data_IF_049309957309
#
_entry.id   IF_049309957309
#
_cell.length_a   1.000
_cell.length_b   1.000
_cell.length_c   1.000
_cell.angle_alpha   90.00
_cell.angle_beta   90.00
_cell.angle_gamma   90.00
#
_symmetry.space_group_name_H-M   'P 1'
#
loop_
_entity.id
_entity.type
_entity.pdbx_description
1 polymer ?
#
# COMPACT_ATOMS: atom_id res chain seq x y z
N UNK A 1 -4.65 9.70 11.39
CA UNK A 1 -3.39 8.60 11.33
C UNK A 1 -3.54 8.24 9.67
N UNK A 2 -2.55 8.48 8.81
CA UNK A 2 -2.34 7.33 7.84
C UNK A 2 -2.19 6.21 7.62
N UNK A 3 -3.07 5.66 6.55
CA UNK A 3 -3.03 3.94 6.37
C UNK A 3 -2.01 3.56 5.68
N UNK A 4 -2.25 2.19 5.63
CA UNK A 4 -1.27 2.05 4.12
C UNK A 4 -1.94 1.91 3.00
N UNK A 5 -3.16 1.17 2.76
CA UNK A 5 -3.59 1.90 1.68
C UNK A 5 -4.15 3.58 0.85
N UNK A 6 -4.38 3.88 2.42
CA UNK A 6 -4.13 5.30 1.55
C UNK A 6 -2.89 6.13 1.31
N UNK A 7 -1.61 5.97 1.76
CA UNK A 7 -0.35 6.18 1.52
C UNK A 7 -0.22 5.35 0.08
N UNK A 8 -0.69 4.52 -0.13
CA UNK A 8 -0.05 3.66 -1.56
C UNK A 8 -0.86 4.47 -2.48
N UNK A 9 -2.17 4.48 -2.48
CA UNK A 9 -2.92 5.80 -3.13
C UNK A 9 -2.63 6.89 -3.40
N UNK A 10 -2.35 7.16 -2.64
CA UNK A 10 -1.42 8.96 -2.56
C UNK A 10 -0.10 8.82 -3.43
N UNK A 11 0.57 7.83 -2.96
CA UNK A 11 1.99 7.85 -3.88
C UNK A 11 1.57 7.17 -5.59
N UNK A 12 0.50 6.69 -5.85
CA UNK A 12 -0.36 6.25 -6.93
C UNK A 12 -0.64 7.70 -7.65
N UNK A 13 -1.54 8.50 -7.07
CA UNK A 13 -1.90 9.52 -7.71
C UNK A 13 -1.04 10.81 -8.03
N UNK A 14 0.16 11.11 -6.72
CA UNK A 14 1.22 11.74 -7.32
C UNK A 14 1.83 11.38 -8.76
N UNK A 15 2.14 9.76 -8.87
CA UNK A 15 2.64 9.64 -10.54
C UNK A 15 1.82 9.61 -11.55
N UNK A 16 0.43 10.50 -11.41
CA UNK A 16 -0.75 10.51 -12.22
C UNK A 16 -1.44 9.14 -13.13
N UNK A 17 -0.97 7.77 -11.94
CA UNK A 17 -1.32 6.53 -12.55
C UNK A 17 -2.78 6.31 -12.34
N UNK A 18 -3.67 5.48 -13.19
CA UNK A 18 -4.47 5.15 -13.43
C UNK A 18 -4.03 3.80 -12.88
N UNK A 19 -5.01 3.02 -11.81
CA UNK A 19 -4.90 1.56 -11.90
C UNK A 19 -4.62 0.57 -12.83
N UNK A 20 -5.33 0.87 -13.84
CA UNK A 20 -5.41 0.45 -15.38
C UNK A 20 -3.81 0.22 -15.54
N UNK A 21 -3.32 1.29 -15.93
CA UNK A 21 -1.70 1.14 -15.81
C UNK A 21 -0.91 0.91 -15.09
N UNK A 22 -1.47 1.04 -14.20
CA UNK A 22 -0.46 0.12 -12.90
C UNK A 22 -0.76 -1.58 -12.84
N UNK A 23 -1.89 -2.21 -13.66
CA UNK A 23 -1.89 -3.59 -13.93
C UNK A 23 -0.93 -4.22 -15.13
N UNK A 24 -1.47 -2.81 -15.80
CA UNK A 24 -0.94 -3.08 -17.55
C UNK A 24 0.95 -3.43 -17.10
N UNK A 25 1.41 -2.40 -16.55
CA UNK A 25 2.90 -2.05 -16.03
C UNK A 25 3.26 -3.24 -15.47
N UNK A 26 2.58 -3.65 -14.17
CA UNK A 26 3.37 -4.81 -13.42
C UNK A 26 2.93 -6.38 -14.26
N UNK A 27 2.71 -6.02 -15.32
CA UNK A 27 2.26 -7.63 -16.43
C UNK A 27 3.43 -6.72 -17.50
N UNK A 28 3.84 -5.81 -17.89
CA UNK A 28 4.37 -5.52 -19.07
C UNK A 28 5.77 -5.81 -18.12
N UNK A 29 5.85 -5.27 -17.62
CA UNK A 29 7.57 -4.76 -16.86
C UNK A 29 8.23 -6.32 -16.02
N UNK A 30 7.36 -6.82 -15.32
CA UNK A 30 7.83 -7.74 -14.26
C UNK A 30 7.03 -8.96 -14.55
N UNK A 31 6.14 -9.28 -15.04
CA UNK A 31 5.52 -10.72 -15.44
C UNK A 31 4.50 -10.79 -14.40
N UNK A 32 3.96 -9.73 -13.35
CA UNK A 32 3.23 -10.06 -12.60
C UNK A 32 1.97 -9.73 -12.64
N UNK A 33 1.44 -10.77 -12.03
CA UNK A 33 -0.27 -11.03 -12.21
C UNK A 33 -1.32 -10.27 -11.61
N UNK A 34 -1.95 -9.09 -11.25
CA UNK A 34 -2.81 -8.88 -10.72
C UNK A 34 -4.17 -7.73 -11.38
N UNK A 35 -5.43 -7.54 -10.83
CA UNK A 35 -6.16 -6.68 -10.97
C UNK A 35 -6.62 -5.16 -10.50
N UNK A 36 -7.60 -4.44 -11.29
CA UNK A 36 -7.67 -2.77 -10.38
C UNK A 36 -8.49 -3.50 -9.02
N UNK A 37 -9.53 -4.33 -9.31
CA UNK A 37 -9.91 -5.28 -8.02
C UNK A 37 -8.68 -4.98 -6.74
N UNK A 38 -7.84 -5.90 -7.29
CA UNK A 38 -7.28 -6.19 -6.02
C UNK A 38 -6.30 -4.59 -5.53
N UNK A 39 -6.24 -4.20 -6.39
CA UNK A 39 -5.48 -2.40 -6.35
C UNK A 39 -6.36 -1.88 -5.54
N UNK A 40 -7.40 -1.39 -5.85
CA UNK A 40 -8.72 -0.86 -5.30
C UNK A 40 -9.11 -1.32 -3.84
N UNK A 41 -9.15 -2.43 -3.47
CA UNK A 41 -9.06 -3.36 -1.79
C UNK A 41 -7.81 -2.77 -1.22
N UNK A 42 -6.85 -2.80 -1.96
CA UNK A 42 -5.25 -2.64 -0.75
C UNK A 42 -5.14 -0.90 -1.02
N UNK A 43 -5.70 -0.13 -1.48
CA UNK A 43 -5.87 1.36 -1.66
C UNK A 43 -6.80 1.54 -0.71
N UNK A 44 -7.81 0.78 -0.16
CA UNK A 44 -9.24 1.32 0.49
C UNK A 44 -8.99 0.71 1.61
N UNK A 45 -7.93 -0.03 2.17
CA UNK A 45 -8.21 -1.05 3.42
C UNK A 45 -8.97 -1.76 3.40
N UNK A 46 -9.44 -2.56 2.33
CA UNK A 46 -10.32 -3.19 2.55
C UNK A 46 -9.79 -5.09 2.91
N UNK A 47 -8.10 -4.86 2.31
CA UNK A 47 -7.28 -6.25 2.13
C UNK A 47 -6.62 -6.13 3.37
N UNK A 48 -6.55 -6.76 4.23
CA UNK A 48 -5.76 -6.85 5.26
C UNK A 48 -4.14 -7.39 4.87
N UNK A 49 -4.37 -7.76 3.98
CA UNK A 49 -2.67 -8.50 3.38
C UNK A 49 -2.40 -8.24 1.74
N UNK A 50 -1.11 -8.02 1.95
CA UNK A 50 -0.79 -7.61 0.96
C UNK A 50 0.36 -8.26 0.83
N UNK A 51 0.02 -8.98 -0.68
CA UNK A 51 1.54 -9.95 -1.31
C UNK A 51 2.83 -9.21 -1.19
N UNK A 52 4.03 -9.84 -0.94
CA UNK A 52 5.60 -9.13 -0.68
C UNK A 52 5.69 -8.81 -2.83
N UNK A 53 5.41 -9.68 -3.41
CA UNK A 53 5.78 -9.02 -4.43
C UNK A 53 5.11 -8.08 -5.44
N UNK A 54 3.50 -8.36 -5.28
CA UNK A 54 3.08 -6.99 -5.40
C UNK A 54 3.37 -5.94 -4.92
N UNK A 55 4.23 -5.80 -3.45
CA UNK A 55 4.21 -4.55 -2.48
C UNK A 55 5.37 -3.82 -3.19
N UNK A 56 6.56 -4.77 -3.32
CA UNK A 56 7.69 -4.51 -4.52
C UNK A 56 7.56 -3.98 -5.61
N UNK A 57 6.67 -4.82 -6.14
CA UNK A 57 6.48 -4.05 -7.56
C UNK A 57 5.59 -2.42 -7.72
N UNK A 58 4.67 -2.68 -6.84
CA UNK A 58 4.34 -1.27 -6.27
C UNK A 58 5.24 -0.07 -6.01
N UNK A 59 6.43 -0.53 -5.69
CA UNK A 59 7.29 0.49 -5.12
C UNK A 59 7.98 1.02 -5.76
N UNK A 60 7.97 0.12 -7.23
CA UNK A 60 8.87 0.82 -8.14
C UNK A 60 8.13 1.88 -8.97
N UNK A 61 6.62 0.58 -9.04
CA UNK A 61 5.72 1.67 -10.18
C UNK A 61 5.19 3.35 -9.36
N UNK A 62 4.93 3.17 -7.96
CA UNK A 62 4.18 4.44 -7.53
C UNK A 62 5.87 5.32 -7.22
N UNK A 63 6.99 4.87 -6.74
CA UNK A 63 8.39 5.15 -6.55
C UNK A 63 8.57 6.01 -5.62
N UNK A 64 7.96 4.72 -4.41
CA UNK A 64 8.39 5.07 -3.05
C UNK A 64 9.46 4.46 -2.46
N UNK A 65 9.84 4.76 -1.41
CA UNK A 65 10.99 4.07 -0.50
C UNK A 65 10.54 3.00 0.34
N UNK A 66 10.40 1.54 0.51
CA UNK A 66 9.95 0.78 1.48
C UNK A 66 10.25 1.00 2.79
N UNK A 67 11.41 1.80 3.00
CA UNK A 67 12.45 2.11 4.28
C UNK A 67 10.68 3.11 5.10
N UNK A 68 10.45 4.57 4.09
CA UNK A 68 9.13 5.08 4.65
C UNK A 68 7.77 3.99 4.74
N UNK A 69 7.52 3.29 3.94
CA UNK A 69 6.55 2.38 4.33
C UNK A 69 6.44 1.41 5.72
N UNK A 70 8.08 1.38 5.60
CA UNK A 70 8.10 0.48 7.13
C UNK A 70 7.86 1.80 8.26
N UNK A 71 8.59 2.83 8.57
CA UNK A 71 8.36 3.71 9.47
C UNK A 71 6.64 3.52 9.41
N UNK A 72 6.13 4.28 8.41
CA UNK A 72 5.00 4.13 8.36
C UNK A 72 3.57 3.31 9.39
N UNK A 73 4.14 1.68 9.02
CA UNK A 73 3.87 0.72 9.31
C UNK A 73 3.94 0.56 10.95
N UNK A 74 5.49 0.68 11.07
CA UNK A 74 5.80 0.63 12.93
C UNK A 74 5.12 1.78 13.76
N UNK A 75 4.88 3.36 13.41
CA UNK A 75 4.29 3.98 13.68
C UNK A 75 3.15 3.99 14.10
N UNK A 76 2.19 3.33 12.95
CA UNK A 76 0.91 2.76 13.33
C UNK A 76 0.80 1.24 14.32
N UNK A 77 1.07 0.80 14.55
CA UNK A 77 1.21 -0.25 14.99
C UNK A 77 1.74 0.50 16.58
N UNK A 78 2.52 1.07 17.00
CA UNK A 78 3.26 1.84 18.08
C UNK A 78 1.39 2.55 18.80
N UNK A 79 1.06 2.86 17.98
CA UNK A 79 -0.11 4.20 18.11
C UNK A 79 -1.51 3.27 18.02
N UNK A 80 -1.64 2.39 17.70
CA UNK A 80 -2.72 1.50 18.51
C UNK A 80 -2.36 0.61 19.11
N UNK A 81 -1.31 0.23 19.56
CA UNK A 81 -1.15 -0.35 21.10
C UNK A 81 -1.47 0.14 21.85
N UNK A 82 -0.97 1.67 21.97
CA UNK A 82 -1.51 2.81 23.09
C UNK A 82 -2.45 3.09 23.11
N UNK A 83 -3.66 3.38 22.04
CA UNK A 83 -4.99 3.05 22.28
C UNK A 83 -5.61 1.96 22.96
N UNK A 84 -5.50 0.72 22.40
CA UNK A 84 -5.96 -0.66 23.22
C UNK A 84 -5.45 -1.00 24.71
N UNK A 85 -4.45 0.22 25.18
CA UNK A 85 -4.10 0.09 26.63
C UNK A 85 -4.82 0.99 27.84
N UNK A 86 -5.58 2.41 26.37
CA UNK A 86 -5.96 3.27 27.25
C UNK A 86 -7.20 2.74 27.52
N UNK A 87 -8.19 2.23 26.33
CA UNK A 87 -9.13 1.66 26.71
C UNK A 87 -9.52 0.47 27.40
N UNK A 88 -8.90 0.18 27.95
CA UNK A 88 -8.61 -1.17 28.96
C UNK A 88 -8.17 -0.62 30.52
N UNK A 89 -7.73 0.60 30.78
CA UNK A 89 -7.51 1.38 32.10
C UNK A 89 -8.73 2.11 32.19
#
# INVERSE_FOLDING_TARGET
MMTVGKYLKTKRFFKELTMRQVVDTAQDKYNFSTSTSVLSSIETDKNRVIDGELLLVLSEIYGFDMNELKELVLDNLKSNGRKKRAERE
#
